data_IF_259059068892
#
_entry.id   IF_259059068892
#
_cell.length_a   1.000
_cell.length_b   1.000
_cell.length_c   1.000
_cell.angle_alpha   90.00
_cell.angle_beta   90.00
_cell.angle_gamma   90.00
#
_symmetry.space_group_name_H-M   'P 1'
#
loop_
_entity.id
_entity.type
_entity.pdbx_description
1 polymer ?
#
# COMPACT_ATOMS: atom_id res chain seq x y z
N UNK A 1 -3.32 0.92 11.83
CA UNK A 1 -2.46 2.01 10.08
C UNK A 1 -1.71 3.59 11.27
N UNK A 2 -2.23 4.41 11.06
CA UNK A 2 -1.29 5.98 11.95
C UNK A 2 -0.75 5.52 12.99
N UNK A 3 -0.90 4.75 14.45
CA UNK A 3 -0.44 4.85 15.56
C UNK A 3 0.52 3.61 15.38
N UNK A 4 0.41 2.47 14.89
CA UNK A 4 1.14 1.44 14.90
C UNK A 4 2.18 1.02 13.74
N UNK A 5 2.13 1.45 12.64
CA UNK A 5 2.89 1.92 10.95
C UNK A 5 2.98 3.04 10.91
N UNK A 6 2.42 4.07 10.80
CA UNK A 6 2.75 5.33 9.89
C UNK A 6 3.82 6.48 10.79
N UNK A 7 2.80 6.64 11.87
CA UNK A 7 3.95 7.21 13.33
C UNK A 7 5.15 6.44 13.31
N UNK A 8 5.19 5.26 13.98
CA UNK A 8 6.25 4.54 14.10
C UNK A 8 7.41 4.62 13.61
N UNK A 9 7.11 4.47 11.87
CA UNK A 9 8.27 4.51 10.81
C UNK A 9 8.62 5.65 10.64
N UNK A 10 7.71 6.68 10.60
CA UNK A 10 7.81 8.22 10.22
C UNK A 10 7.46 8.28 8.76
N UNK A 11 6.56 7.85 8.37
CA UNK A 11 5.56 7.63 7.04
C UNK A 11 4.83 9.05 6.90
N UNK A 12 4.97 10.31 7.11
CA UNK A 12 4.19 11.62 7.05
C UNK A 12 3.64 11.71 5.91
N UNK A 13 3.97 11.41 4.79
CA UNK A 13 3.28 11.61 3.51
C UNK A 13 2.44 9.90 3.29
N UNK A 14 2.34 8.95 3.89
CA UNK A 14 1.24 8.06 3.49
C UNK A 14 0.13 8.20 4.66
N UNK A 15 -1.43 8.06 3.13
CA UNK A 15 -2.50 8.51 4.07
C UNK A 15 -3.68 7.79 3.31
N UNK A 16 -4.88 7.34 3.98
CA UNK A 16 -6.28 6.93 3.13
C UNK A 16 -6.36 8.04 1.97
N UNK A 17 -6.52 7.61 0.72
CA UNK A 17 -7.10 8.47 -0.05
C UNK A 17 -8.55 8.50 -0.18
N UNK A 18 -8.58 9.99 0.51
CA UNK A 18 -9.98 10.73 0.62
C UNK A 18 -10.33 11.29 -0.50
N UNK A 19 -11.54 11.39 -1.23
CA UNK A 19 -12.31 11.17 -2.70
C UNK A 19 -12.48 12.95 -2.05
N UNK A 20 -12.95 13.31 -0.53
CA UNK A 20 -13.75 14.29 -0.37
C UNK A 20 -12.85 15.43 0.34
N UNK A 21 -11.79 15.17 0.26
CA UNK A 21 -10.59 15.82 0.56
C UNK A 21 -9.28 15.94 -0.21
N UNK A 22 -8.94 17.66 0.14
CA UNK A 22 -7.84 17.93 -0.64
C UNK A 22 -6.46 17.19 0.12
N UNK A 23 -5.58 16.30 -0.99
CA UNK A 23 -4.53 15.54 -0.69
C UNK A 23 -3.69 16.53 -1.03
N UNK A 24 -2.26 17.58 -0.16
CA UNK A 24 -1.73 18.39 -0.82
C UNK A 24 -0.31 17.82 -1.54
N UNK A 25 0.10 17.80 -2.43
CA UNK A 25 0.74 17.10 -3.40
C UNK A 25 0.35 15.85 -4.03
N UNK A 26 -0.85 15.47 -3.73
CA UNK A 26 -1.50 14.67 -4.55
C UNK A 26 -0.93 14.41 -6.16
N UNK A 27 -1.10 13.70 -6.96
CA UNK A 27 -0.67 13.48 -8.47
C UNK A 27 -1.63 13.59 -8.77
N UNK A 28 -1.66 14.04 -9.84
CA UNK A 28 -3.33 13.75 -11.36
C UNK A 28 -3.13 12.20 -12.49
N UNK A 29 -3.90 11.47 -11.97
CA UNK A 29 -4.08 10.65 -12.52
C UNK A 29 -4.46 10.66 -14.26
N UNK A 30 -4.48 9.69 -15.14
CA UNK A 30 -4.82 10.07 -16.58
C UNK A 30 -5.19 8.26 -16.88
N UNK A 31 -6.25 8.73 -17.52
CA UNK A 31 -6.60 7.38 -18.72
C UNK A 31 -6.36 7.84 -20.15
N UNK A 32 -6.10 6.47 -20.78
CA UNK A 32 -5.88 6.46 -22.26
C UNK A 32 -6.82 5.66 -22.58
N UNK A 33 -7.17 6.60 -23.50
CA UNK A 33 -8.22 6.49 -24.48
C UNK A 33 -8.20 5.41 -25.48
N UNK A 34 -8.88 4.89 -26.40
CA UNK A 34 -8.52 3.42 -27.64
C UNK A 34 -8.28 4.05 -28.84
N UNK A 35 -8.08 5.44 -28.93
CA UNK A 35 -6.71 6.52 -30.11
C UNK A 35 -6.01 6.51 -29.42
N UNK A 36 -5.13 6.14 -27.87
CA UNK A 36 -4.20 6.35 -27.11
C UNK A 36 -3.88 7.90 -26.87
N UNK A 37 -5.17 8.29 -26.52
CA UNK A 37 -4.72 10.09 -26.02
C UNK A 37 -5.20 9.56 -24.58
N UNK A 38 -4.23 10.73 -23.58
CA UNK A 38 -4.44 10.87 -22.38
C UNK A 38 -5.36 11.77 -21.91
N UNK A 39 -6.70 11.52 -21.00
CA UNK A 39 -7.43 12.70 -20.15
C UNK A 39 -7.18 12.40 -18.65
N UNK A 40 -7.33 13.37 -18.31
CA UNK A 40 -7.44 13.48 -16.70
C UNK A 40 -8.89 12.18 -16.61
N UNK A 41 -8.03 11.44 -15.51
CA UNK A 41 -8.83 10.35 -14.91
C UNK A 41 -10.25 10.75 -14.27
N UNK A 42 -11.44 10.25 -14.44
CA UNK A 42 -12.60 10.44 -13.55
C UNK A 42 -11.96 10.30 -11.74
N UNK A 43 -12.73 11.27 -11.34
CA UNK A 43 -12.88 10.71 -10.20
C UNK A 43 -13.09 9.23 -9.35
N UNK A 44 -12.44 8.78 -8.33
CA UNK A 44 -12.77 7.64 -7.69
C UNK A 44 -12.69 7.80 -6.01
N UNK A 45 -13.63 7.19 -5.69
CA UNK A 45 -14.00 6.86 -3.86
C UNK A 45 -13.55 5.38 -3.69
N UNK A 46 -11.67 5.35 -3.39
CA UNK A 46 -11.45 4.41 -2.68
C UNK A 46 -11.45 3.92 -1.56
N UNK A 47 -12.32 4.84 -0.67
CA UNK A 47 -12.94 4.96 0.24
C UNK A 47 -12.95 2.86 1.21
N UNK A 48 -14.05 2.35 0.40
CA UNK A 48 -14.70 1.06 0.55
C UNK A 48 -13.24 -0.10 0.58
N UNK A 49 -12.23 0.23 -0.03
CA UNK A 49 -10.73 -0.81 0.13
C UNK A 49 -9.92 -0.21 0.59
N UNK A 50 -9.88 1.01 1.32
CA UNK A 50 -8.00 0.89 2.15
C UNK A 50 -7.64 0.31 2.43
N UNK A 51 -8.37 -0.92 3.34
CA UNK A 51 -7.41 -1.76 3.46
C UNK A 51 -6.92 -3.06 2.13
N UNK A 52 -7.62 -2.94 1.01
CA UNK A 52 -6.89 -4.04 -0.14
C UNK A 52 -6.33 -2.98 -1.17
N UNK A 53 -6.18 -1.58 -1.10
CA UNK A 53 -5.22 -1.22 -1.86
C UNK A 53 -5.85 0.60 -1.87
N UNK A 54 -6.23 1.20 -1.28
CA UNK A 54 -7.05 3.02 -1.22
C UNK A 54 -5.90 3.66 -0.65
N UNK A 55 -4.71 3.35 -0.42
CA UNK A 55 -3.73 4.55 0.43
C UNK A 55 -2.84 5.17 -1.00
N UNK A 56 -2.82 6.54 -0.36
CA UNK A 56 -1.82 7.23 -1.14
C UNK A 56 -0.14 7.05 -0.33
N UNK A 57 0.65 7.54 -1.06
CA UNK A 57 2.11 7.51 -0.39
C UNK A 57 3.18 8.01 -1.22
N UNK A 58 4.15 8.46 -0.89
CA UNK A 58 5.28 8.82 -1.23
C UNK A 58 6.20 7.75 -1.63
N UNK A 59 7.45 7.56 -2.69
CA UNK A 59 8.22 6.69 -3.25
C UNK A 59 9.44 6.87 -1.99
N UNK A 60 9.67 7.64 -1.04
CA UNK A 60 10.78 7.42 0.32
C UNK A 60 9.69 6.69 1.36
N UNK A 61 8.33 7.34 1.51
CA UNK A 61 7.90 6.39 2.85
C UNK A 61 7.95 4.83 2.31
N UNK A 62 6.79 4.58 0.97
CA UNK A 62 7.09 3.61 0.68
C UNK A 62 8.58 2.75 1.17
N UNK A 63 9.62 3.54 0.29
CA UNK A 63 11.14 2.45 0.88
C UNK A 63 11.22 2.26 2.11
N UNK A 64 11.09 3.35 3.00
CA UNK A 64 11.16 3.06 4.81
C UNK A 64 10.37 1.79 5.21
N UNK A 65 8.78 1.75 4.44
CA UNK A 65 8.33 0.95 4.59
C UNK A 65 8.60 -0.69 4.22
N UNK A 66 9.13 -0.95 3.29
CA UNK A 66 9.71 -1.80 3.23
C UNK A 66 11.24 -2.30 3.43
N UNK A 67 11.51 -1.24 3.76
CA UNK A 67 12.98 -1.57 4.69
C UNK A 67 12.85 -2.00 6.16
N UNK A 68 11.32 -1.38 6.79
CA UNK A 68 11.49 -1.86 8.30
C UNK A 68 10.71 -3.15 8.33
N UNK A 69 10.38 -3.86 6.88
CA UNK A 69 9.94 -5.37 7.28
C UNK A 69 11.04 -6.17 6.73
N UNK A 70 12.57 -5.91 6.27
CA UNK A 70 13.69 -6.49 6.41
C UNK A 70 13.90 -6.95 7.08
N UNK A 71 14.12 -6.32 8.07
CA UNK A 71 14.43 -7.15 9.49
C UNK A 71 13.30 -7.03 10.81
N UNK A 72 14.09 -7.79 11.90
CA UNK A 72 12.86 -7.90 12.86
C UNK A 72 12.92 -6.24 13.63
N UNK A 73 11.84 -5.68 14.36
CA UNK A 73 12.14 -4.67 14.90
C UNK A 73 10.30 -3.91 14.91
N UNK A 74 9.56 -3.82 13.85
CA UNK A 74 8.38 -3.66 14.07
C UNK A 74 7.73 -4.69 14.22
N UNK A 75 8.36 -5.64 13.65
CA UNK A 75 7.53 -7.31 13.93
C UNK A 75 8.45 -7.39 14.82
N UNK A 76 7.82 -9.08 15.37
CA UNK A 76 8.70 -9.80 16.24
C UNK A 76 9.32 -10.81 14.77
N UNK A 77 10.73 -11.33 14.83
CA UNK A 77 11.49 -12.42 14.26
C UNK A 77 10.10 -13.38 13.54
N UNK A 78 9.01 -13.77 14.80
CA UNK A 78 8.40 -15.42 13.96
C UNK A 78 7.55 -14.52 13.42
N UNK A 79 6.73 -13.32 13.84
CA UNK A 79 5.69 -12.98 12.43
C UNK A 79 6.41 -11.83 11.28
N UNK A 80 7.66 -11.90 11.40
CA UNK A 80 8.23 -11.39 10.00
C UNK A 80 8.31 -12.74 9.05
N UNK A 81 8.44 -13.96 9.81
CA UNK A 81 8.99 -15.36 9.11
C UNK A 81 7.67 -15.38 8.70
N UNK A 82 6.57 -15.34 9.27
CA UNK A 82 5.32 -15.76 9.27
C UNK A 82 4.69 -14.63 7.78
N UNK A 83 5.05 -13.57 7.92
CA UNK A 83 4.87 -12.39 6.85
C UNK A 83 5.42 -12.83 5.51
N UNK A 84 6.47 -13.82 5.48
CA UNK A 84 7.22 -13.54 4.15
C UNK A 84 6.98 -15.34 3.89
N UNK A 85 6.18 -16.65 4.37
CA UNK A 85 6.20 -17.99 4.12
C UNK A 85 5.10 -17.92 3.59
N UNK A 86 5.46 -18.72 2.20
CA UNK A 86 4.44 -19.29 1.69
C UNK A 86 3.57 -19.93 2.08
N UNK A 87 2.06 -19.46 1.73
CA UNK A 87 0.90 -20.15 1.89
C UNK A 87 0.42 -21.42 1.37
N UNK A 88 -0.21 -22.37 1.23
CA UNK A 88 -0.60 -23.54 0.85
C UNK A 88 -2.20 -23.41 0.33
N UNK A 89 -3.05 -24.02 -0.90
CA UNK A 89 -3.96 -24.34 -1.77
C UNK A 89 -4.42 -25.52 -0.48
N UNK A 90 -5.41 -25.45 -0.76
CA UNK A 90 -6.20 -26.75 -0.41
C UNK A 90 -5.74 -27.81 -0.64
N UNK A 91 -4.85 -28.33 -2.02
CA UNK A 91 -4.54 -29.18 -2.50
C UNK A 91 -3.29 -29.49 -2.35
N UNK A 92 -2.59 -28.72 -1.13
CA UNK A 92 -1.24 -28.27 -0.84
C UNK A 92 -0.02 -27.94 -1.49
N UNK A 93 -0.35 -27.40 -2.47
CA UNK A 93 0.50 -26.48 -3.49
C UNK A 93 0.87 -24.97 -3.27
N UNK A 94 1.97 -25.03 -3.58
CA UNK A 94 2.73 -23.53 -2.67
C UNK A 94 2.05 -22.39 -3.99
N UNK A 95 1.53 -21.06 -2.56
CA UNK A 95 1.47 -19.76 -3.45
C UNK A 95 2.32 -18.71 -4.05
N UNK A 96 3.66 -18.65 -3.31
CA UNK A 96 4.55 -17.65 -3.87
C UNK A 96 3.96 -16.72 -2.96
N UNK A 97 2.97 -16.60 -1.68
CA UNK A 97 2.69 -15.38 -1.18
C UNK A 97 2.50 -15.67 0.29
N UNK A 98 2.53 -14.49 0.98
CA UNK A 98 2.59 -14.98 2.15
C UNK A 98 1.35 -14.55 3.25
N UNK A 99 1.14 -13.95 4.18
CA UNK A 99 0.18 -13.24 4.69
C UNK A 99 0.06 -11.63 4.68
#
# INVERSE_FOLDING_TARGET
>A
MSAHVFRPLGLTHTAPDRADSLILGRTQFYDRDSAGRYHIAPPVDNSYKWAGGGFVSTAEDLVKFGSALLEPGLLQPETLDLLFTSQRTSAGEQTGYGV
#
